data_IF_434439875651
#
_entry.id   IF_434439875651
#
_cell.length_a   1.000
_cell.length_b   1.000
_cell.length_c   1.000
_cell.angle_alpha   90.00
_cell.angle_beta   90.00
_cell.angle_gamma   90.00
#
_symmetry.space_group_name_H-M   'P 1'
#
loop_
_entity.id
_entity.type
_entity.pdbx_description
1 polymer ?
#
# COMPACT_ATOMS: atom_id res chain seq x y z
N UNK A 1 -48.22 59.63 -19.56
CA UNK A 1 -47.93 58.43 -20.42
C UNK A 1 -46.61 58.46 -20.98
N UNK A 2 -45.69 58.16 -20.02
CA UNK A 2 -44.72 57.08 -20.60
C UNK A 2 -44.15 56.73 -19.90
N UNK A 3 -43.45 55.46 -19.70
CA UNK A 3 -42.93 54.12 -18.80
C UNK A 3 -41.50 54.50 -19.16
N UNK A 4 -41.09 54.04 -17.62
CA UNK A 4 -39.75 54.06 -17.58
C UNK A 4 -39.42 52.67 -16.76
N UNK A 5 -38.34 52.12 -18.03
CA UNK A 5 -38.23 50.49 -17.67
C UNK A 5 -36.94 50.64 -16.79
N UNK A 6 -37.10 49.43 -15.75
CA UNK A 6 -36.17 49.26 -14.80
C UNK A 6 -35.05 48.74 -15.40
N UNK A 7 -33.43 48.89 -15.02
CA UNK A 7 -32.31 48.98 -15.68
C UNK A 7 -32.34 47.39 -15.25
N UNK A 8 -31.32 47.10 -16.03
CA UNK A 8 -31.09 45.43 -15.48
C UNK A 8 -29.91 45.08 -14.58
N UNK A 9 -29.94 44.29 -13.83
CA UNK A 9 -28.50 43.75 -12.63
C UNK A 9 -28.11 43.31 -13.25
N UNK A 10 -26.85 43.45 -14.06
CA UNK A 10 -25.94 42.22 -14.66
C UNK A 10 -24.98 41.67 -13.20
N UNK A 11 -25.00 40.43 -12.85
CA UNK A 11 -24.81 39.46 -11.51
C UNK A 11 -23.59 38.98 -12.58
N UNK A 12 -22.35 39.48 -12.67
CA UNK A 12 -20.99 38.73 -13.06
C UNK A 12 -20.75 37.43 -11.72
N UNK A 13 -20.96 36.52 -11.66
CA UNK A 13 -20.60 35.21 -11.15
C UNK A 13 -19.03 35.36 -11.36
N UNK A 14 -18.33 35.77 -10.96
CA UNK A 14 -16.86 35.59 -10.20
C UNK A 14 -16.59 34.44 -10.33
N UNK A 15 -16.51 33.09 -11.00
CA UNK A 15 -15.73 31.85 -10.58
C UNK A 15 -14.54 32.50 -10.22
N UNK A 16 -14.21 32.30 -8.74
CA UNK A 16 -12.57 32.49 -7.93
C UNK A 16 -12.62 31.05 -8.12
N UNK A 17 -11.93 30.35 -8.92
CA UNK A 17 -10.92 29.06 -8.71
C UNK A 17 -9.97 29.38 -7.83
N UNK A 18 -9.95 28.90 -6.20
CA UNK A 18 -9.29 28.91 -5.26
C UNK A 18 -7.83 28.40 -5.96
N UNK A 19 -6.86 29.09 -5.70
CA UNK A 19 -5.04 29.36 -6.17
C UNK A 19 -4.86 28.82 -5.00
N UNK A 20 -4.94 27.14 -4.71
CA UNK A 20 -4.66 26.12 -3.68
C UNK A 20 -3.08 26.74 -2.80
N UNK A 21 -3.20 27.65 -1.71
CA UNK A 21 -1.94 28.20 -0.89
C UNK A 21 -0.62 27.23 -0.97
N UNK A 22 0.80 27.17 -0.50
CA UNK A 22 1.60 26.58 -0.08
C UNK A 22 1.55 25.65 0.66
N UNK A 23 0.56 25.95 1.42
CA UNK A 23 0.49 25.23 2.98
C UNK A 23 -0.66 24.25 2.66
N UNK A 24 -1.67 24.45 1.80
CA UNK A 24 -2.46 23.57 1.71
C UNK A 24 -2.36 22.22 0.62
N UNK A 25 -1.19 23.38 -0.11
CA UNK A 25 -0.64 22.21 -0.90
C UNK A 25 0.30 21.05 -0.41
N UNK A 26 1.20 21.07 0.66
CA UNK A 26 2.05 20.43 1.09
C UNK A 26 1.09 19.69 2.42
N UNK A 27 0.02 20.69 2.86
CA UNK A 27 -1.01 19.61 3.64
C UNK A 27 -1.69 18.37 2.74
N UNK A 28 -2.09 18.63 1.73
CA UNK A 28 -2.82 17.84 1.10
C UNK A 28 -1.75 16.73 -0.20
N UNK A 29 -0.15 17.21 -0.26
CA UNK A 29 0.80 16.11 -0.15
C UNK A 29 0.77 15.00 0.75
N UNK A 30 0.76 15.40 1.90
CA UNK A 30 1.47 15.08 3.32
C UNK A 30 -0.17 13.79 3.23
N UNK A 31 -1.74 14.74 3.13
CA UNK A 31 -2.68 13.41 3.47
C UNK A 31 -2.78 13.01 2.33
N UNK A 32 -2.16 12.85 0.78
CA UNK A 32 -2.03 12.11 -0.17
C UNK A 32 -0.74 10.95 0.02
N UNK A 33 0.34 10.91 0.63
CA UNK A 33 1.36 10.16 1.50
C UNK A 33 0.90 9.69 2.39
N UNK A 34 -0.22 9.88 3.41
CA UNK A 34 -0.63 8.82 4.45
C UNK A 34 -1.66 8.05 3.68
N UNK A 35 -2.46 8.47 2.58
CA UNK A 35 -3.62 7.88 1.76
C UNK A 35 -3.30 6.94 1.25
N UNK A 36 -1.85 7.50 0.45
CA UNK A 36 -0.97 6.18 -0.15
C UNK A 36 -0.28 5.24 0.33
N UNK A 37 -1.14 4.41 1.13
CA UNK A 37 -0.67 3.33 1.57
C UNK A 37 0.88 3.12 2.20
N UNK A 38 0.98 3.28 3.34
CA UNK A 38 1.96 4.03 4.48
C UNK A 38 3.23 2.49 3.88
N UNK A 39 4.26 3.05 3.11
CA UNK A 39 5.53 2.36 2.63
C UNK A 39 6.27 1.69 3.62
N UNK A 40 6.19 2.77 4.39
CA UNK A 40 7.03 2.30 5.86
C UNK A 40 6.51 0.91 6.77
N UNK A 41 4.97 0.00 6.34
CA UNK A 41 4.48 -0.82 6.98
C UNK A 41 5.28 -2.18 5.82
N UNK A 42 6.01 -1.85 4.94
CA UNK A 42 6.20 -3.02 4.50
C UNK A 42 7.80 -3.91 4.55
N UNK A 43 7.37 -4.77 4.64
CA UNK A 43 8.59 -5.77 5.46
C UNK A 43 9.34 -6.31 3.94
N UNK A 44 10.45 -5.56 3.50
CA UNK A 44 11.47 -6.48 2.74
C UNK A 44 12.26 -7.69 3.16
N UNK A 45 12.01 -8.70 3.11
CA UNK A 45 13.53 -9.84 3.24
C UNK A 45 12.77 -11.12 2.32
N UNK A 46 14.06 -12.15 2.89
CA UNK A 46 14.35 -13.30 1.61
C UNK A 46 14.15 -14.33 3.01
N UNK A 47 13.88 -15.46 2.34
CA UNK A 47 13.70 -16.51 3.01
C UNK A 47 13.34 -17.72 2.24
N UNK A 48 13.99 -19.10 2.81
CA UNK A 48 13.86 -20.21 2.51
C UNK A 48 12.14 -20.80 1.91
N UNK A 49 11.77 -21.35 1.13
CA UNK A 49 10.52 -22.21 0.91
C UNK A 49 10.77 -23.33 1.33
N UNK A 50 9.71 -23.70 2.48
CA UNK A 50 9.52 -25.11 3.35
C UNK A 50 8.14 -25.84 2.86
N UNK A 51 7.09 -25.01 2.17
CA UNK A 51 6.22 -25.82 1.78
C UNK A 51 5.19 -24.79 0.71
N UNK A 52 5.02 -24.75 -0.09
CA UNK A 52 3.87 -23.79 -0.42
C UNK A 52 2.25 -24.33 -0.65
N UNK A 53 1.38 -23.76 -0.59
CA UNK A 53 -0.11 -23.98 -0.69
C UNK A 53 -0.43 -22.79 -2.03
N UNK A 54 -1.48 -23.58 -2.91
CA UNK A 54 -2.57 -22.85 -4.08
C UNK A 54 -3.76 -23.32 -3.67
N UNK A 55 -4.16 -23.77 -3.08
CA UNK A 55 -5.61 -24.45 -2.55
C UNK A 55 -6.00 -23.51 -1.55
N UNK A 56 -4.80 -23.02 -0.66
CA UNK A 56 -5.00 -22.15 0.64
C UNK A 56 -3.89 -20.90 0.15
N UNK A 57 -3.53 -20.21 -0.08
CA UNK A 57 -3.03 -18.91 -0.76
C UNK A 57 -2.06 -18.49 0.31
N UNK A 58 -0.86 -19.89 0.79
CA UNK A 58 -0.37 -19.71 2.13
C UNK A 58 1.26 -19.92 1.76
N UNK A 59 2.45 -19.31 2.18
CA UNK A 59 3.76 -20.01 1.92
C UNK A 59 4.19 -20.03 3.33
N UNK A 60 4.76 -21.26 3.54
CA UNK A 60 5.76 -21.33 4.60
C UNK A 60 7.15 -21.37 4.48
N UNK A 61 7.64 -20.04 4.68
CA UNK A 61 8.71 -19.77 4.76
C UNK A 61 9.73 -19.72 6.08
N UNK A 62 10.95 -20.54 5.84
CA UNK A 62 12.18 -19.73 6.70
C UNK A 62 12.90 -18.57 6.53
N UNK A 63 12.60 -17.85 6.72
CA UNK A 63 12.66 -16.22 7.09
C UNK A 63 13.94 -16.23 8.55
N UNK A 64 14.91 -14.98 8.10
CA UNK A 64 15.62 -14.47 9.26
C UNK A 64 14.65 -13.64 9.87
N UNK A 65 15.83 -13.06 11.00
CA UNK A 65 15.07 -12.18 11.52
C UNK A 65 14.46 -10.85 10.62
N UNK A 66 13.31 -10.11 10.83
CA UNK A 66 12.72 -9.12 9.90
C UNK A 66 11.81 -8.26 10.81
N UNK A 67 11.88 -7.17 10.42
CA UNK A 67 11.69 -6.22 11.28
C UNK A 67 11.28 -4.89 9.73
N UNK A 68 9.58 -4.59 9.97
CA UNK A 68 9.73 -3.14 9.33
C UNK A 68 10.35 -1.78 10.43
N UNK A 69 10.23 -0.38 8.92
CA UNK A 69 11.52 0.92 9.61
C UNK A 69 10.46 1.14 10.77
N UNK A 70 8.87 0.91 10.41
CA UNK A 70 8.33 1.65 12.32
C UNK A 70 7.93 0.76 12.92
N UNK A 71 8.80 -0.83 13.19
CA UNK A 71 9.17 -1.38 14.35
C UNK A 71 7.54 -1.31 14.57
N UNK A 72 6.52 -1.78 13.36
CA UNK A 72 5.00 -2.36 13.61
C UNK A 72 4.70 -3.89 13.43
N UNK A 73 6.05 -4.31 12.82
CA UNK A 73 6.40 -5.70 12.37
C UNK A 73 7.46 -5.79 12.92
N UNK A 74 7.50 -7.01 13.33
CA UNK A 74 9.01 -7.85 13.97
C UNK A 74 8.64 -9.16 13.96
N UNK A 75 9.25 -9.88 13.92
CA UNK A 75 9.28 -11.55 13.43
C UNK A 75 11.07 -12.47 14.08
N UNK A 76 10.87 -12.77 15.13
CA UNK A 76 12.21 -13.58 14.98
C UNK A 76 13.12 -14.01 13.86
N UNK A 77 14.02 -14.81 13.82
CA UNK A 77 14.11 -15.52 12.63
C UNK A 77 13.65 -17.16 12.76
N UNK A 78 12.47 -17.64 11.97
CA UNK A 78 11.59 -18.55 11.93
C UNK A 78 11.19 -18.97 11.30
N UNK A 79 10.77 -20.46 10.82
CA UNK A 79 9.53 -20.81 10.27
C UNK A 79 8.40 -20.40 10.45
N UNK A 80 8.11 -19.75 9.60
CA UNK A 80 6.08 -19.51 9.54
C UNK A 80 5.27 -19.58 8.09
N UNK A 81 4.42 -19.07 8.47
CA UNK A 81 3.22 -19.61 7.17
C UNK A 81 3.02 -18.27 7.07
N UNK A 82 2.96 -17.70 5.68
CA UNK A 82 2.25 -16.52 5.47
C UNK A 82 1.28 -16.58 4.78
N UNK A 83 0.14 -15.60 4.87
CA UNK A 83 -1.20 -15.69 3.95
C UNK A 83 -0.15 -15.05 2.87
N UNK A 84 -0.57 -14.79 1.39
CA UNK A 84 -0.49 -14.57 0.21
C UNK A 84 -1.31 -13.15 -0.30
N UNK A 85 -1.31 -12.37 -0.57
CA UNK A 85 -2.28 -11.40 -1.35
C UNK A 85 -2.77 -12.21 -2.72
N UNK A 86 -4.15 -11.88 -3.08
CA UNK A 86 -4.71 -12.22 -4.38
C UNK A 86 -4.13 -11.58 -5.42
N UNK A 87 -3.66 -12.76 -6.27
CA UNK A 87 -2.94 -12.11 -7.30
C UNK A 87 -1.47 -12.37 -7.28
N UNK A 88 -0.90 -12.73 -6.51
CA UNK A 88 0.65 -12.96 -5.94
C UNK A 88 0.54 -14.05 -6.73
N UNK A 89 1.50 -14.27 -7.50
CA UNK A 89 1.84 -15.85 -7.96
C UNK A 89 2.77 -17.12 -7.52
N UNK A 90 2.80 -17.75 -7.14
CA UNK A 90 3.03 -18.98 -5.91
C UNK A 90 3.64 -19.94 -7.00
N UNK A 91 2.85 -19.78 -7.94
CA UNK A 91 3.08 -21.19 -9.46
C UNK A 91 4.50 -21.34 -10.06
N UNK A 92 5.18 -22.56 -9.43
CA UNK A 92 7.10 -22.37 -9.89
C UNK A 92 7.59 -22.57 -8.24
N UNK A 93 7.15 -21.84 -7.52
CA UNK A 93 8.00 -21.84 -5.80
C UNK A 93 8.04 -23.81 -5.60
N UNK A 94 9.03 -24.32 -5.62
CA UNK A 94 8.92 -25.32 -4.68
C UNK A 94 9.94 -25.28 -3.36
N UNK A 95 9.82 -26.36 -2.67
CA UNK A 95 10.44 -26.57 -1.43
C UNK A 95 12.00 -26.54 -1.57
N UNK A 96 12.57 -25.29 -0.92
CA UNK A 96 14.18 -24.68 -1.10
C UNK A 96 14.29 -23.57 -1.91
N UNK A 97 13.47 -23.44 -2.78
CA UNK A 97 14.09 -22.09 -3.38
C UNK A 97 14.19 -21.55 -2.36
N UNK A 98 15.20 -20.11 -2.95
CA UNK A 98 15.16 -18.86 -2.59
C UNK A 98 14.20 -18.16 -2.66
N UNK A 99 13.46 -17.13 -2.00
CA UNK A 99 12.94 -16.61 -2.44
C UNK A 99 13.20 -14.59 -1.75
N UNK A 100 12.92 -13.56 -2.62
CA UNK A 100 12.74 -12.41 -1.87
C UNK A 100 11.12 -12.23 -1.74
N UNK A 101 10.86 -11.68 -0.92
CA UNK A 101 9.06 -11.47 -0.64
C UNK A 101 9.70 -9.96 -0.23
N UNK A 102 7.59 -9.63 0.23
CA UNK A 102 7.01 -8.40 0.32
C UNK A 102 6.45 -8.48 1.23
N UNK A 103 6.19 -8.26 2.47
CA UNK A 103 4.72 -8.40 3.37
C UNK A 103 4.51 -6.96 4.22
N UNK A 104 3.05 -6.95 4.62
CA UNK A 104 2.62 -5.87 4.35
C UNK A 104 1.66 -5.97 5.80
N UNK A 105 1.21 -5.59 6.42
CA UNK A 105 -0.12 -5.66 7.52
C UNK A 105 -1.39 -4.93 6.41
N UNK A 106 -1.69 -6.04 6.12
CA UNK A 106 -3.25 -6.16 5.74
C UNK A 106 -4.68 -6.08 6.39
N UNK A 107 -5.54 -5.21 6.56
CA UNK A 107 -6.32 -5.58 7.77
C UNK A 107 -5.91 -6.08 9.20
N UNK A 108 -4.97 -5.63 9.39
CA UNK A 108 -4.56 -6.37 10.85
C UNK A 108 -3.38 -7.67 10.78
N UNK A 109 -3.38 -8.28 9.58
CA UNK A 109 -2.78 -9.65 9.67
C UNK A 109 -1.90 -9.37 8.77
N UNK A 110 -0.58 -9.90 8.88
CA UNK A 110 0.52 -10.11 8.19
C UNK A 110 0.35 -10.44 6.94
N UNK A 111 0.44 -9.91 5.62
CA UNK A 111 -0.17 -10.27 4.27
C UNK A 111 1.33 -10.20 3.62
N UNK A 112 1.83 -11.52 2.56
CA UNK A 112 2.92 -11.83 1.75
C UNK A 112 1.78 -10.78 0.29
N UNK A 113 2.45 -9.38 -0.40
CA UNK A 113 1.88 -8.98 -1.08
C UNK A 113 2.89 -9.14 -2.56
N UNK A 114 4.11 -9.37 -2.19
CA UNK A 114 4.50 -9.54 -3.81
C UNK A 114 5.83 -10.83 -3.33
N UNK A 115 5.99 -12.10 -3.99
CA UNK A 115 7.52 -13.13 -4.11
C UNK A 115 7.83 -12.87 -5.56
N UNK A 116 9.10 -13.04 -5.03
CA UNK A 116 10.29 -13.19 -6.68
C UNK A 116 10.97 -14.44 -6.10
N UNK A 117 11.21 -15.39 -7.01
CA UNK A 117 12.45 -16.47 -6.99
C UNK A 117 13.52 -15.49 -7.04
N UNK A 118 14.62 -15.86 -6.52
CA UNK A 118 15.94 -15.46 -6.44
C UNK A 118 16.57 -17.10 -7.02
N UNK A 119 16.68 -16.42 -8.08
CA UNK A 119 17.76 -17.53 -8.97
C UNK A 119 19.20 -17.49 -9.07
#
# INVERSE_FOLDING_TARGET
MFAVFPAAIVLTTQITSPAMSPDEFVDRLQELQRSRGDMSAHVHSQGRVEAVDVDVPSITLVHPEIGSPDGRIWMPGMRMTFHVAAGVRLSGLRKGDWVSFVAQRVRGAVTVTEVRRRS
#
